data_IF_123115419688
#
_entry.id   IF_123115419688
#
_cell.length_a   1.000
_cell.length_b   1.000
_cell.length_c   1.000
_cell.angle_alpha   90.00
_cell.angle_beta   90.00
_cell.angle_gamma   90.00
#
_symmetry.space_group_name_H-M   'P 1'
#
loop_
_entity.id
_entity.type
_entity.pdbx_description
1 polymer ?
#
# COMPACT_ATOMS: atom_id res chain seq x y z
N UNK A 1 9.81 24.72 7.32
CA UNK A 1 10.47 23.44 6.58
C UNK A 1 9.36 23.21 5.94
N UNK A 2 7.92 23.69 6.13
CA UNK A 2 6.98 23.42 4.77
C UNK A 2 6.08 24.22 4.68
N UNK A 3 6.54 25.68 3.69
CA UNK A 3 5.91 26.03 2.99
C UNK A 3 4.94 26.03 1.66
N UNK A 4 4.68 24.80 1.24
CA UNK A 4 3.99 24.54 0.31
C UNK A 4 3.43 23.39 0.18
N UNK A 5 3.24 22.46 1.35
CA UNK A 5 2.07 21.67 1.95
C UNK A 5 1.06 22.45 2.46
N UNK A 6 0.20 21.68 1.42
CA UNK A 6 -1.20 21.80 1.60
C UNK A 6 -2.14 20.88 1.98
N UNK A 7 -2.65 20.77 3.41
CA UNK A 7 -3.47 19.81 4.11
C UNK A 7 -4.69 19.55 3.14
N UNK A 8 -4.64 18.49 2.67
CA UNK A 8 -6.09 17.75 2.17
C UNK A 8 -7.02 16.92 3.31
N UNK A 9 -8.14 16.96 2.62
CA UNK A 9 -8.98 16.26 3.84
C UNK A 9 -9.35 14.86 3.32
N UNK A 10 -10.27 14.24 3.83
CA UNK A 10 -10.42 12.41 3.22
C UNK A 10 -11.36 12.33 2.01
N UNK A 11 -10.90 11.81 0.82
CA UNK A 11 -11.17 11.06 -0.22
C UNK A 11 -12.15 10.32 0.20
N UNK A 12 -11.92 8.96 1.35
CA UNK A 12 -13.47 8.24 1.75
C UNK A 12 -14.33 8.98 2.97
N UNK A 13 -15.64 8.56 2.52
CA UNK A 13 -16.51 9.24 2.81
C UNK A 13 -17.19 8.77 4.50
N UNK A 14 -16.49 7.35 4.71
CA UNK A 14 -16.55 6.58 5.95
C UNK A 14 -15.44 6.74 6.97
N UNK A 15 -15.47 6.73 8.07
CA UNK A 15 -14.48 6.58 9.38
C UNK A 15 -13.57 5.68 9.17
N UNK A 16 -12.25 6.19 9.73
CA UNK A 16 -10.79 4.92 9.44
C UNK A 16 -10.93 4.13 10.12
N UNK A 17 -11.94 4.54 11.52
CA UNK A 17 -12.31 3.06 12.13
C UNK A 17 -12.89 1.67 11.49
N UNK A 18 -13.30 2.15 10.11
CA UNK A 18 -14.02 1.31 9.40
C UNK A 18 -13.27 0.44 8.45
N UNK A 19 -12.08 0.55 8.52
CA UNK A 19 -10.95 0.72 7.54
C UNK A 19 -10.26 -0.74 7.96
N UNK A 20 -10.34 -2.15 7.67
CA UNK A 20 -10.09 -3.20 8.24
C UNK A 20 -8.88 -3.22 7.26
N UNK A 21 -7.80 -3.86 7.56
CA UNK A 21 -6.26 -4.25 6.79
C UNK A 21 -6.36 -6.05 7.66
N UNK A 22 -6.17 -6.36 6.00
CA UNK A 22 -5.47 -7.68 5.92
C UNK A 22 -4.28 -7.62 5.90
N UNK A 23 -3.29 -8.29 6.88
CA UNK A 23 -2.24 -8.93 6.32
C UNK A 23 -1.61 -10.38 5.79
N UNK A 24 -1.42 -9.83 4.86
CA UNK A 24 -0.78 -12.19 4.47
C UNK A 24 0.84 -12.03 5.24
N UNK A 25 1.20 -13.60 5.37
CA UNK A 25 2.16 -13.91 5.51
C UNK A 25 2.96 -13.82 3.92
N UNK A 26 4.05 -13.76 3.41
CA UNK A 26 4.25 -14.54 2.48
C UNK A 26 4.34 -15.80 2.20
N UNK A 27 4.09 -16.48 3.19
CA UNK A 27 4.39 -18.05 3.23
C UNK A 27 2.90 -18.55 4.50
N UNK A 28 1.75 -18.56 3.81
CA UNK A 28 0.89 -19.47 4.74
C UNK A 28 1.08 -20.92 5.04
N UNK A 29 2.13 -21.37 6.14
CA UNK A 29 2.40 -22.67 6.39
C UNK A 29 0.96 -23.36 7.02
N UNK A 30 0.09 -22.39 7.32
CA UNK A 30 -1.15 -22.88 8.23
C UNK A 30 -2.17 -23.61 7.32
N UNK A 31 -2.41 -22.77 6.65
CA UNK A 31 -3.17 -22.72 5.16
C UNK A 31 -2.81 -24.17 4.11
N UNK A 32 -1.13 -24.06 3.96
CA UNK A 32 -0.65 -25.33 3.63
C UNK A 32 -1.33 -26.28 4.43
N UNK A 33 -1.03 -26.64 5.35
CA UNK A 33 -1.33 -27.69 6.56
C UNK A 33 -2.44 -28.03 6.28
N UNK A 34 -3.86 -27.25 6.78
CA UNK A 34 -4.70 -27.58 5.70
C UNK A 34 -5.43 -28.34 4.91
N UNK A 35 -4.52 -27.60 3.70
CA UNK A 35 -4.89 -28.35 2.38
C UNK A 35 -3.92 -29.25 2.11
N UNK A 36 -3.69 -30.49 2.98
CA UNK A 36 -2.79 -31.51 2.93
C UNK A 36 -1.18 -31.36 2.31
N UNK A 37 -0.05 -30.28 2.91
CA UNK A 37 0.78 -30.00 2.82
C UNK A 37 1.39 -29.44 4.40
N UNK A 38 2.08 -30.26 5.18
CA UNK A 38 2.43 -30.24 6.18
C UNK A 38 4.31 -29.93 5.75
N UNK A 39 4.69 -28.99 5.17
CA UNK A 39 5.79 -28.78 4.95
C UNK A 39 7.05 -27.78 5.45
N UNK A 40 6.34 -27.20 6.79
CA UNK A 40 6.80 -26.01 7.41
C UNK A 40 8.18 -26.87 8.71
N UNK A 41 7.86 -28.38 8.61
CA UNK A 41 9.31 -28.89 9.24
C UNK A 41 10.25 -29.00 8.77
N UNK A 42 10.10 -29.14 6.78
CA UNK A 42 11.49 -29.71 6.27
C UNK A 42 12.13 -28.28 6.50
N UNK A 43 11.47 -26.75 6.26
CA UNK A 43 12.08 -25.29 6.21
C UNK A 43 13.24 -25.23 8.02
N UNK A 44 11.85 -25.57 9.00
CA UNK A 44 12.65 -25.49 9.85
C UNK A 44 13.50 -26.10 10.83
N UNK A 45 13.64 -27.28 10.26
CA UNK A 45 14.92 -28.14 10.19
C UNK A 45 15.68 -27.75 9.82
N UNK A 46 15.87 -26.86 9.01
CA UNK A 46 17.04 -25.91 7.61
C UNK A 46 17.30 -24.75 8.37
N UNK A 47 16.50 -24.24 9.45
CA UNK A 47 17.12 -22.73 10.00
C UNK A 47 15.94 -21.91 9.69
N UNK A 48 15.42 -21.97 8.72
CA UNK A 48 14.40 -21.05 7.69
C UNK A 48 13.85 -20.16 8.12
N UNK A 49 13.15 -20.16 9.31
CA UNK A 49 12.06 -19.94 10.18
C UNK A 49 12.84 -18.04 10.29
N UNK A 50 13.79 -17.84 10.33
CA UNK A 50 14.20 -15.97 10.49
C UNK A 50 14.06 -15.74 8.86
N UNK A 51 14.84 -16.23 7.95
CA UNK A 51 14.10 -15.94 6.96
C UNK A 51 12.63 -15.41 6.21
N UNK A 52 11.58 -16.06 6.57
CA UNK A 52 10.55 -16.23 6.49
C UNK A 52 9.99 -14.85 7.54
N UNK A 53 10.59 -15.16 8.85
CA UNK A 53 10.11 -13.83 9.39
C UNK A 53 10.23 -12.75 8.81
N UNK A 54 11.42 -12.20 8.24
CA UNK A 54 11.98 -11.55 7.68
C UNK A 54 11.29 -11.03 6.34
N UNK A 55 11.14 -11.79 5.65
CA UNK A 55 10.13 -11.87 4.41
C UNK A 55 8.50 -11.00 4.77
N UNK A 56 8.37 -10.84 5.46
CA UNK A 56 6.57 -10.56 5.99
C UNK A 56 6.80 -9.40 6.12
N UNK A 57 8.15 -8.47 6.82
CA UNK A 57 8.99 -7.23 7.47
C UNK A 57 7.47 -6.68 8.30
N UNK A 58 7.56 -5.85 8.62
CA UNK A 58 7.34 -4.58 9.33
C UNK A 58 6.14 -3.96 8.45
N UNK A 59 4.54 -4.15 8.88
CA UNK A 59 3.71 -3.82 8.28
C UNK A 59 3.38 -2.46 9.40
N UNK A 60 3.04 -1.50 8.59
CA UNK A 60 2.27 0.07 9.70
C UNK A 60 0.88 0.30 9.45
N UNK A 61 0.11 -0.15 9.90
CA UNK A 61 -1.04 -0.48 9.98
C UNK A 61 -2.23 1.15 9.56
N UNK A 62 -1.32 1.89 10.89
CA UNK A 62 -2.23 2.99 11.02
C UNK A 62 -1.43 4.04 10.24
N UNK A 63 -0.53 3.69 9.19
CA UNK A 63 -0.07 4.84 8.36
C UNK A 63 -0.91 4.40 7.13
N UNK A 64 -0.75 2.94 6.83
CA UNK A 64 -1.75 2.67 5.61
C UNK A 64 -3.12 3.11 5.81
N UNK A 65 -4.06 2.82 7.13
CA UNK A 65 -5.28 3.57 7.29
C UNK A 65 -5.32 4.87 6.57
N UNK A 66 -4.26 5.82 7.29
CA UNK A 66 -4.17 7.15 6.73
C UNK A 66 -3.83 7.60 5.44
N UNK A 67 -2.98 6.43 4.98
CA UNK A 67 -2.93 7.02 3.31
C UNK A 67 -4.18 6.23 2.55
N UNK A 68 -4.98 5.32 2.70
CA UNK A 68 -5.91 4.91 2.03
C UNK A 68 -7.32 5.85 1.96
N UNK A 69 -7.44 6.35 3.51
CA UNK A 69 -8.41 7.41 3.68
C UNK A 69 -8.36 8.59 2.73
N UNK A 70 -7.20 8.74 2.47
CA UNK A 70 -6.78 10.20 1.75
C UNK A 70 -6.26 9.71 -0.16
N UNK A 71 -6.51 8.19 -0.33
CA UNK A 71 -6.21 7.55 -1.50
C UNK A 71 -7.46 7.85 -2.54
N UNK A 72 -6.94 8.21 -3.91
CA UNK A 72 -7.88 8.34 -5.22
C UNK A 72 -7.45 7.77 -5.94
N UNK A 73 -8.64 6.93 -6.81
CA UNK A 73 -7.87 6.26 -7.97
C UNK A 73 -8.41 7.50 -9.53
N UNK A 74 -7.18 7.78 -10.01
CA UNK A 74 -7.71 8.55 -11.42
C UNK A 74 -7.37 7.57 -12.91
N UNK A 75 -8.66 8.31 -13.17
CA UNK A 75 -8.58 7.46 -14.76
C UNK A 75 -7.21 7.91 -15.80
N UNK A 76 -7.18 7.13 -16.79
CA UNK A 76 -6.36 8.14 -17.68
C UNK A 76 -6.37 9.57 -18.16
N UNK A 77 -8.17 9.30 -18.32
CA UNK A 77 -8.39 10.38 -18.98
C UNK A 77 -8.54 12.00 -18.10
N UNK A 78 -8.91 11.56 -16.45
CA UNK A 78 -8.66 12.84 -15.10
C UNK A 78 -7.31 12.83 -15.27
N UNK A 79 -6.36 11.75 -14.85
CA UNK A 79 -4.91 12.22 -15.11
C UNK A 79 -4.39 13.23 -16.27
N UNK A 80 -4.77 12.89 -17.60
CA UNK A 80 -4.62 13.76 -19.26
C UNK A 80 -5.25 15.29 -18.60
N UNK A 81 -6.17 15.43 -17.74
CA UNK A 81 -6.97 17.03 -17.12
C UNK A 81 -6.12 17.72 -16.46
N UNK A 82 -5.68 16.83 -15.78
CA UNK A 82 -4.90 17.54 -14.63
C UNK A 82 -3.50 17.58 -14.89
N UNK A 83 -2.81 16.85 -15.92
CA UNK A 83 -1.77 17.65 -16.32
C UNK A 83 -1.90 18.42 -17.46
N UNK A 84 -2.97 18.20 -18.22
CA UNK A 84 -3.12 19.60 -18.81
C UNK A 84 -3.46 21.13 -18.17
N UNK A 85 -4.22 20.88 -17.28
CA UNK A 85 -4.11 22.00 -15.74
C UNK A 85 -2.97 22.79 -15.61
N UNK A 86 -1.92 21.44 -15.24
CA UNK A 86 -0.79 21.33 -14.67
C UNK A 86 0.30 22.75 -15.69
N UNK A 87 0.39 22.21 -16.48
CA UNK A 87 0.88 23.15 -17.92
C UNK A 87 0.45 24.07 -17.94
N UNK A 88 -1.13 24.47 -18.24
CA UNK A 88 -1.83 26.16 -17.90
C UNK A 88 -1.44 26.65 -16.78
N UNK A 89 -1.34 26.51 -15.75
CA UNK A 89 -0.62 26.85 -14.06
C UNK A 89 0.97 27.09 -14.34
N UNK A 90 1.73 26.31 -15.13
CA UNK A 90 3.15 26.48 -14.98
C UNK A 90 3.35 25.95 -16.86
N UNK A 91 3.71 26.53 -17.41
CA UNK A 91 4.23 26.32 -19.08
C UNK A 91 5.63 25.24 -19.33
N UNK A 92 6.12 25.85 -18.14
CA UNK A 92 7.59 25.49 -18.08
C UNK A 92 7.80 23.37 -17.89
N UNK A 93 6.43 22.87 -17.62
CA UNK A 93 5.88 21.38 -17.47
C UNK A 93 6.08 21.14 -18.24
N UNK A 94 5.54 21.67 -19.73
CA UNK A 94 5.15 21.37 -20.80
C UNK A 94 6.36 19.96 -21.68
N UNK A 95 6.30 18.76 -21.70
CA UNK A 95 6.85 18.34 -22.35
C UNK A 95 7.72 17.15 -21.59
N UNK A 96 7.62 17.31 -20.10
CA UNK A 96 8.17 16.74 -18.88
C UNK A 96 7.46 15.34 -18.48
N UNK A 97 7.51 14.38 -18.41
CA UNK A 97 7.51 13.55 -17.98
C UNK A 97 7.84 12.95 -16.46
#
# INVERSE_FOLDING_TARGET
>A
MFRHLQIVGNEMEFPESQLTLLSENMVDFESLKENGYDVKPYFSAQGWNKYFDMLNGPIYPELLKKFWMKARVFSKYEAKQEELAAIERDPSLKGKT
#
